data_IF_298850838411
#
_entry.id   IF_298850838411
#
_cell.length_a   1.000
_cell.length_b   1.000
_cell.length_c   1.000
_cell.angle_alpha   90.00
_cell.angle_beta   90.00
_cell.angle_gamma   90.00
#
_symmetry.space_group_name_H-M   'P 1'
#
loop_
_entity.id
_entity.type
_entity.pdbx_description
1 polymer ?
#
# COMPACT_ATOMS: atom_id res chain seq x y z
N UNK A 1 -0.30 1.68 -13.80
CA UNK A 1 -0.49 0.49 -13.49
C UNK A 1 0.09 -0.27 -12.22
N UNK A 2 1.27 0.31 -11.86
CA UNK A 2 2.34 -0.05 -10.31
C UNK A 2 1.37 0.67 -9.24
N UNK A 3 1.15 1.67 -9.12
CA UNK A 3 0.09 1.93 -8.40
C UNK A 3 -1.31 1.01 -8.06
N UNK A 4 -1.83 0.46 -8.92
CA UNK A 4 -2.96 -0.30 -8.91
C UNK A 4 -2.37 -1.54 -8.51
N UNK A 5 -1.57 -2.57 -9.08
CA UNK A 5 -0.65 -3.19 -8.32
C UNK A 5 -0.47 -3.27 -6.82
N UNK A 6 0.08 -1.83 -6.62
CA UNK A 6 0.66 -1.59 -5.07
C UNK A 6 -0.89 -1.78 -4.42
N UNK A 7 -1.99 -1.40 -4.79
CA UNK A 7 -3.17 -1.32 -3.92
C UNK A 7 -3.79 -2.66 -3.87
N UNK A 8 -3.86 -3.56 -4.94
CA UNK A 8 -4.29 -4.79 -4.83
C UNK A 8 -3.68 -5.84 -3.85
N UNK A 9 -2.00 -5.82 -3.93
CA UNK A 9 -1.51 -6.19 -2.36
C UNK A 9 -1.66 -5.80 -1.15
N UNK A 10 -1.89 -4.34 -0.86
CA UNK A 10 -2.40 -3.63 0.44
C UNK A 10 -3.72 -3.97 0.82
N UNK A 11 -4.60 -4.02 -0.31
CA UNK A 11 -5.86 -4.56 -0.19
C UNK A 11 -6.08 -5.99 0.31
N UNK A 12 -5.22 -6.96 -0.45
CA UNK A 12 -5.37 -8.05 0.49
C UNK A 12 -4.85 -8.20 1.55
N UNK A 13 -3.96 -7.65 1.95
CA UNK A 13 -3.13 -7.44 3.33
C UNK A 13 -4.51 -6.97 4.29
N UNK A 14 -5.12 -6.03 4.27
CA UNK A 14 -5.92 -5.20 5.04
C UNK A 14 -7.33 -6.59 4.83
N UNK A 15 -7.48 -7.48 3.84
CA UNK A 15 -8.53 -8.04 4.26
C UNK A 15 -8.45 -9.39 4.69
N UNK A 16 -7.18 -9.95 4.53
CA UNK A 16 -6.64 -11.12 5.38
C UNK A 16 -6.99 -10.81 7.41
N UNK A 17 -6.27 -9.22 7.55
CA UNK A 17 -6.29 -8.96 8.82
C UNK A 17 -7.58 -8.86 8.93
N UNK A 18 -8.84 -8.33 8.77
CA UNK A 18 -10.27 -8.06 8.65
C UNK A 18 -10.75 -9.91 9.31
N UNK A 19 -10.55 -10.67 7.53
CA UNK A 19 -11.43 -11.75 8.02
C UNK A 19 -10.92 -12.69 8.22
N UNK A 20 -9.82 -12.53 8.91
CA UNK A 20 -8.76 -14.14 9.19
C UNK A 20 -8.07 -13.84 10.92
N UNK A 21 -7.10 -12.54 10.60
CA UNK A 21 -6.42 -12.28 11.71
C UNK A 21 -7.69 -11.46 12.88
N UNK A 22 -7.99 -10.68 12.65
CA UNK A 22 -9.17 -10.08 13.96
C UNK A 22 -10.28 -11.32 14.55
N UNK A 23 -10.97 -12.33 13.74
CA UNK A 23 -11.82 -13.42 14.13
C UNK A 23 -10.46 -14.28 15.21
N UNK A 24 -9.95 -14.56 14.50
CA UNK A 24 -8.61 -15.66 15.22
C UNK A 24 -8.31 -15.56 16.72
N UNK A 25 -7.42 -14.17 16.79
CA UNK A 25 -7.52 -13.03 18.05
C UNK A 25 -8.89 -12.91 18.63
N UNK A 26 -9.75 -12.11 18.41
CA UNK A 26 -11.01 -11.98 19.40
C UNK A 26 -11.62 -12.81 19.71
N UNK A 27 -12.09 -13.92 19.04
CA UNK A 27 -12.72 -15.19 19.23
C UNK A 27 -11.55 -17.00 19.67
N UNK A 28 -10.71 -16.32 19.69
CA UNK A 28 -9.26 -17.12 20.23
C UNK A 28 -9.82 -18.60 19.68
N UNK A 29 -9.73 -18.41 18.49
CA UNK A 29 -10.30 -19.89 17.14
C UNK A 29 -8.86 -20.85 17.21
N UNK A 30 -8.86 -21.52 17.68
CA UNK A 30 -8.11 -22.85 17.59
C UNK A 30 -7.69 -23.25 16.66
N UNK A 31 -8.71 -23.70 15.80
CA UNK A 31 -8.27 -23.82 14.04
C UNK A 31 -8.03 -22.76 13.11
N UNK A 32 -7.85 -21.18 13.30
CA UNK A 32 -7.54 -20.27 12.41
C UNK A 32 -5.86 -20.13 13.41
N UNK A 33 -5.75 -20.78 14.71
CA UNK A 33 -4.68 -20.81 15.11
C UNK A 33 -3.79 -21.72 14.76
N UNK A 34 -3.81 -23.05 14.44
CA UNK A 34 -3.36 -23.99 13.69
C UNK A 34 -3.04 -23.76 12.41
N UNK A 35 -4.08 -23.24 11.72
CA UNK A 35 -3.48 -22.80 10.11
C UNK A 35 -2.75 -21.42 10.06
N UNK A 36 -2.61 -20.43 10.96
CA UNK A 36 -1.93 -19.31 11.21
C UNK A 36 -0.89 -19.41 10.29
N UNK A 37 0.33 -19.81 10.67
CA UNK A 37 1.41 -19.79 9.50
C UNK A 37 1.34 -19.83 8.75
N UNK A 38 0.18 -20.64 8.05
CA UNK A 38 0.30 -20.21 6.06
C UNK A 38 -0.35 -18.82 5.69
N UNK A 39 -1.29 -18.54 6.81
CA UNK A 39 -2.14 -17.17 6.89
C UNK A 39 -0.73 -16.10 6.48
N UNK A 40 0.07 -16.20 7.91
CA UNK A 40 1.14 -15.17 8.11
C UNK A 40 2.17 -15.38 7.48
N UNK A 41 2.46 -16.61 6.48
CA UNK A 41 3.19 -16.37 5.72
C UNK A 41 2.59 -15.35 3.99
N UNK A 42 1.35 -15.57 3.80
CA UNK A 42 0.93 -14.56 3.02
C UNK A 42 0.82 -13.43 3.00
N UNK A 43 0.63 -13.19 4.65
CA UNK A 43 0.17 -11.66 4.84
C UNK A 43 1.71 -10.66 4.80
N UNK A 44 2.78 -11.68 4.88
CA UNK A 44 4.54 -11.16 4.93
C UNK A 44 4.54 -10.82 3.62
N UNK A 45 4.38 -12.14 2.65
CA UNK A 45 3.93 -11.92 0.92
C UNK A 45 3.85 -10.49 1.14
N UNK A 46 2.01 -10.46 0.77
CA UNK A 46 1.53 -8.98 0.53
C UNK A 46 2.24 -7.32 1.23
N UNK A 47 2.74 -7.75 1.87
CA UNK A 47 3.61 -6.66 2.96
C UNK A 47 4.81 -6.75 1.92
N UNK A 48 5.73 -7.67 1.91
CA UNK A 48 6.99 -7.11 0.77
C UNK A 48 6.83 -7.04 -0.52
N UNK A 49 6.34 -7.83 -1.22
CA UNK A 49 5.64 -7.05 -2.61
C UNK A 49 5.32 -5.62 -2.51
N UNK A 50 4.23 -5.48 -1.33
CA UNK A 50 3.90 -4.33 -1.66
C UNK A 50 5.24 -2.59 -1.73
N UNK A 51 6.01 -3.09 -0.58
CA UNK A 51 7.01 -2.30 0.05
C UNK A 51 7.99 -2.48 -1.58
N UNK A 52 7.83 -3.34 -2.43
CA UNK A 52 9.11 -3.07 -3.31
C UNK A 52 8.01 -2.93 -4.46
N UNK A 53 6.91 -2.89 -4.90
CA UNK A 53 6.39 -2.03 -5.56
C UNK A 53 6.41 -0.79 -5.54
N UNK A 54 6.29 -0.30 -4.42
CA UNK A 54 6.41 1.43 -3.88
C UNK A 54 7.99 1.83 -4.18
N UNK A 55 8.79 0.84 -4.00
CA UNK A 55 10.21 1.64 -4.36
C UNK A 55 10.46 1.38 -6.41
N UNK A 56 9.67 0.61 -6.84
CA UNK A 56 9.93 0.87 -8.22
C UNK A 56 9.09 1.71 -8.77
N UNK A 57 7.97 2.37 -8.16
CA UNK A 57 7.15 3.59 -8.45
C UNK A 57 7.86 4.96 -7.84
N UNK A 58 9.14 5.04 -6.98
CA UNK A 58 10.12 5.57 -6.59
C UNK A 58 11.27 6.11 -8.04
N UNK A 59 11.42 4.65 -7.83
CA UNK A 59 12.48 4.57 -9.44
C UNK A 59 11.88 5.03 -10.38
N UNK A 60 10.67 4.69 -11.29
CA UNK A 60 10.14 4.95 -12.03
C UNK A 60 9.66 6.30 -12.14
N UNK A 61 9.68 7.24 -10.97
CA UNK A 61 9.10 8.64 -11.18
C UNK A 61 10.70 9.66 -11.19
N UNK A 62 11.76 8.50 -10.55
CA UNK A 62 13.05 9.60 -10.76
C UNK A 62 13.61 9.41 -12.23
N UNK A 63 13.29 8.49 -12.97
CA UNK A 63 13.64 8.22 -14.33
C UNK A 63 12.76 8.78 -15.35
N UNK A 64 11.73 9.00 -14.72
CA UNK A 64 10.20 10.14 -15.71
C UNK A 64 10.88 11.46 -15.65
N UNK A 65 11.75 11.79 -14.72
CA UNK A 65 12.18 13.67 -14.54
C UNK A 65 13.59 13.60 -14.89
N UNK A 66 14.29 12.54 -14.29
CA UNK A 66 15.86 12.65 -14.20
C UNK A 66 16.42 12.12 -15.92
N UNK A 67 15.68 11.00 -16.81
CA UNK A 67 16.07 10.24 -17.79
C UNK A 67 14.95 10.25 -18.58
N UNK A 68 13.96 11.32 -19.23
CA UNK A 68 12.54 11.29 -19.99
C UNK A 68 12.86 10.10 -21.43
N UNK A 69 14.18 10.39 -21.70
CA UNK A 69 14.21 9.36 -22.84
C UNK A 69 14.47 8.18 -23.07
N UNK A 70 14.88 7.22 -21.95
CA UNK A 70 14.97 6.24 -21.60
C UNK A 70 14.31 5.20 -20.60
N UNK A 71 12.50 6.05 -20.48
CA UNK A 71 11.32 5.56 -19.91
C UNK A 71 10.92 4.46 -20.35
N UNK A 72 11.19 3.70 -21.14
CA UNK A 72 10.46 2.34 -21.90
C UNK A 72 11.17 0.82 -21.06
N UNK A 73 10.61 0.57 -20.54
CA UNK A 73 10.24 -0.91 -20.19
C UNK A 73 10.77 -1.36 -18.62
N UNK A 74 10.28 -0.68 -17.47
CA UNK A 74 9.96 -1.19 -16.04
C UNK A 74 8.64 -2.09 -15.96
N UNK A 75 7.99 -2.22 -17.31
CA UNK A 75 6.61 -3.01 -16.83
C UNK A 75 6.28 -4.26 -16.94
N UNK A 76 7.16 -5.41 -16.98
CA UNK A 76 7.40 -6.66 -16.86
C UNK A 76 7.75 -6.91 -15.30
N UNK A 77 7.76 -6.54 -14.45
CA UNK A 77 8.63 -6.92 -12.99
C UNK A 77 8.01 -7.93 -12.18
N UNK A 78 6.56 -7.28 -11.72
CA UNK A 78 5.86 -7.57 -11.28
C UNK A 78 6.09 -9.38 -11.08
N UNK A 79 5.97 -10.49 -11.78
CA UNK A 79 6.35 -12.08 -11.31
C UNK A 79 7.60 -11.73 -11.07
N UNK A 80 9.04 -11.25 -11.20
CA UNK A 80 10.10 -11.08 -10.53
C UNK A 80 10.18 -10.84 -9.32
N UNK A 81 9.44 -9.94 -8.91
CA UNK A 81 9.17 -9.10 -7.52
C UNK A 81 8.10 -10.08 -6.58
N UNK A 82 7.49 -10.74 -7.35
CA UNK A 82 6.89 -12.57 -5.81
C UNK A 82 8.01 -12.88 -5.75
N UNK A 83 8.61 -13.83 -7.04
CA UNK A 83 9.33 -14.78 -7.41
C UNK A 83 10.60 -14.13 -5.99
N UNK A 84 11.06 -13.18 -6.17
CA UNK A 84 12.23 -12.10 -5.29
C UNK A 84 11.41 -12.24 -3.91
N UNK A 85 10.61 -11.94 -3.62
CA UNK A 85 9.69 -12.23 -1.99
C UNK A 85 9.73 -13.47 -1.54
N UNK A 86 9.06 -14.61 -2.45
CA UNK A 86 8.92 -15.91 -2.25
C UNK A 86 10.41 -16.71 -1.80
N UNK A 87 11.47 -16.41 -2.50
CA UNK A 87 12.57 -16.61 -2.33
C UNK A 87 13.56 -16.23 -0.93
N UNK A 88 13.24 -15.00 -0.57
CA UNK A 88 13.55 -13.95 0.55
C UNK A 88 12.65 -14.75 2.00
N UNK A 89 11.66 -14.71 1.88
CA UNK A 89 10.30 -15.05 2.87
C UNK A 89 10.60 -16.80 3.30
N UNK A 90 10.83 -17.39 2.31
CA UNK A 90 10.99 -19.02 1.90
C UNK A 90 11.73 -19.11 3.60
N UNK A 91 11.98 -20.04 4.46
CA UNK A 91 13.04 -20.27 5.58
C UNK A 91 14.00 -20.95 5.63
N UNK A 92 15.17 -20.47 4.79
CA UNK A 92 16.50 -21.26 4.57
C UNK A 92 16.53 -21.91 5.74
N UNK A 93 16.34 -23.05 6.72
CA UNK A 93 16.80 -23.71 7.75
C UNK A 93 16.55 -22.83 8.87
N UNK A 94 16.46 -24.18 10.11
CA UNK A 94 16.32 -23.71 11.54
C UNK A 94 16.77 -22.13 12.26
N UNK A 95 16.74 -21.13 11.52
CA UNK A 95 16.42 -20.06 11.91
C UNK A 95 15.54 -19.38 12.86
N UNK A 96 15.82 -19.30 13.94
CA UNK A 96 14.66 -18.86 15.32
C UNK A 96 14.64 -17.55 15.20
N UNK A 97 12.89 -17.01 15.08
CA UNK A 97 11.92 -16.23 14.55
C UNK A 97 13.32 -14.91 14.40
N UNK A 98 13.42 -14.58 15.77
CA UNK A 98 14.64 -13.73 16.10
C UNK A 98 15.61 -13.20 15.31
N UNK A 99 16.11 -14.17 14.68
CA UNK A 99 17.25 -14.09 13.60
C UNK A 99 16.50 -13.54 12.42
N UNK A 100 15.48 -14.31 11.97
CA UNK A 100 14.61 -13.33 10.62
C UNK A 100 14.54 -12.46 11.08
N UNK A 101 13.76 -11.72 12.37
CA UNK A 101 13.42 -10.09 12.39
C UNK A 101 14.38 -9.67 12.64
N UNK A 102 16.31 -10.09 12.81
CA UNK A 102 17.16 -8.93 12.89
C UNK A 102 17.62 -8.87 11.43
N UNK A 103 17.24 -9.79 10.28
CA UNK A 103 18.12 -9.43 9.12
C UNK A 103 17.02 -8.60 8.03
N UNK A 104 15.73 -9.01 8.43
CA UNK A 104 14.49 -8.45 7.83
C UNK A 104 14.44 -7.32 8.00
N UNK A 105 14.37 -6.85 8.98
CA UNK A 105 14.07 -5.30 9.64
C UNK A 105 14.96 -4.12 9.26
N UNK A 106 16.10 -4.82 8.85
CA UNK A 106 17.27 -3.17 8.85
C UNK A 106 16.91 -3.29 7.53
N UNK A 107 16.25 -4.17 6.65
CA UNK A 107 16.16 -4.39 4.70
C UNK A 107 14.87 -3.32 4.57
N UNK A 108 13.89 -3.39 5.13
CA UNK A 108 12.79 -2.69 5.11
C UNK A 108 13.00 -1.44 5.65
N UNK A 109 13.97 -0.81 6.64
CA UNK A 109 14.40 0.56 6.64
C UNK A 109 15.27 0.56 5.45
N UNK A 110 16.06 -0.11 4.62
CA UNK A 110 17.00 0.85 4.02
C UNK A 110 16.26 0.82 2.50
N UNK A 111 15.02 0.35 2.05
CA UNK A 111 13.86 0.37 1.28
C UNK A 111 13.28 1.80 1.62
N UNK A 112 12.44 1.80 2.53
CA UNK A 112 12.00 2.91 2.93
C UNK A 112 12.89 4.32 3.35
N UNK A 113 14.34 3.95 3.89
CA UNK A 113 15.01 5.13 3.54
C UNK A 113 15.68 5.68 2.15
N UNK A 114 15.75 5.01 1.09
CA UNK A 114 16.14 5.00 -0.29
C UNK A 114 14.81 5.92 -0.82
N UNK A 115 13.64 5.34 -0.63
CA UNK A 115 12.52 6.10 -1.15
C UNK A 115 12.07 7.09 -0.55
N UNK A 116 12.27 7.46 0.91
CA UNK A 116 12.21 9.13 0.89
C UNK A 116 13.25 10.10 0.85
N UNK A 117 14.04 9.39 0.51
CA UNK A 117 15.59 10.43 -0.40
C UNK A 117 15.69 10.66 -1.49
N UNK A 118 14.95 9.49 -2.36
CA UNK A 118 15.22 9.39 -3.54
C UNK A 118 13.79 10.24 -4.26
N UNK A 119 12.80 10.54 -3.61
CA UNK A 119 11.34 11.32 -3.38
C UNK A 119 11.73 12.35 -3.50
N UNK A 120 12.34 13.09 -2.67
CA UNK A 120 13.12 14.20 -1.68
C UNK A 120 13.52 14.78 -3.25
N UNK A 121 14.44 14.41 -3.70
CA UNK A 121 15.51 14.74 -4.62
C UNK A 121 14.56 14.83 -5.95
N UNK A 122 13.71 13.87 -6.42
CA UNK A 122 12.59 13.67 -7.54
C UNK A 122 12.32 15.22 -7.67
N UNK A 123 11.11 15.30 -5.94
CA UNK A 123 10.22 16.46 -6.33
C UNK A 123 11.19 17.84 -5.95
N UNK A 124 12.44 18.13 -5.39
CA UNK A 124 13.37 19.36 -5.43
C UNK A 124 13.22 19.75 -6.79
N UNK A 125 13.69 18.57 -7.75
CA UNK A 125 14.20 18.88 -8.83
C UNK A 125 12.87 19.29 -9.66
N UNK A 126 11.75 18.92 -9.76
CA UNK A 126 10.41 19.01 -10.36
C UNK A 126 10.41 20.25 -10.03
N UNK A 127 10.31 20.84 -9.02
CA UNK A 127 10.31 22.15 -8.12
C UNK A 127 10.78 22.87 -8.86
N UNK A 128 12.29 22.21 -8.99
CA UNK A 128 12.86 23.70 -9.54
C UNK A 128 12.73 23.93 -11.45
N UNK A 129 12.46 22.74 -12.18
CA UNK A 129 12.13 23.13 -13.65
C UNK A 129 10.88 23.73 -13.35
N UNK A 130 9.88 23.89 -12.46
CA UNK A 130 8.57 24.12 -12.44
C UNK A 130 8.36 25.85 -11.79
N UNK A 131 9.81 26.53 -11.07
CA UNK A 131 9.84 27.85 -11.20
C UNK A 131 10.39 28.55 -11.98
N UNK A 132 11.03 27.84 -13.05
CA UNK A 132 12.20 28.06 -14.24
C UNK A 132 11.16 28.15 -15.16
N UNK A 133 10.06 27.17 -15.27
CA UNK A 133 8.80 27.22 -16.50
C UNK A 133 7.43 27.54 -16.21
N UNK A 134 6.90 27.77 -15.25
CA UNK A 134 5.48 28.05 -15.17
C UNK A 134 4.85 26.36 -14.92
N UNK A 135 3.77 26.84 -14.04
CA UNK A 135 3.32 25.83 -13.23
C UNK A 135 2.18 25.58 -14.83
N UNK A 136 1.98 23.96 -15.40
CA UNK A 136 0.91 23.24 -16.09
C UNK A 136 -0.30 22.32 -15.42
N UNK A 137 -1.00 22.15 -15.64
CA UNK A 137 -2.12 21.45 -15.26
C UNK A 137 -0.99 20.17 -15.24
N UNK A 138 -0.49 19.24 -16.11
CA UNK A 138 0.23 17.93 -16.23
C UNK A 138 1.40 17.73 -15.50
N UNK A 139 1.76 19.05 -15.40
CA UNK A 139 2.81 19.31 -14.16
C UNK A 139 2.44 18.89 -12.69
N UNK A 140 1.44 20.07 -12.48
CA UNK A 140 0.98 19.39 -11.11
C UNK A 140 0.41 18.28 -10.82
N UNK A 141 -0.12 17.39 -12.05
CA UNK A 141 -0.48 16.13 -11.80
C UNK A 141 0.97 15.15 -11.21
N UNK A 142 2.04 15.31 -12.02
CA UNK A 142 2.97 14.71 -11.81
C UNK A 142 3.35 15.11 -10.31
N UNK A 143 4.13 16.40 -10.13
CA UNK A 143 3.58 16.26 -8.22
C UNK A 143 3.03 15.85 -7.13
N UNK A 144 1.43 15.98 -8.02
CA UNK A 144 0.71 15.26 -6.84
C UNK A 144 1.46 13.92 -7.30
N UNK A 145 1.53 12.98 -7.81
CA UNK A 145 1.64 11.47 -7.53
C UNK A 145 2.95 11.41 -6.96
N UNK A 146 4.42 12.65 -7.14
CA UNK A 146 5.50 12.58 -6.57
C UNK A 146 5.15 12.64 -4.94
N UNK A 147 4.35 13.79 -4.53
CA UNK A 147 3.92 13.47 -3.06
C UNK A 147 2.85 12.43 -2.59
N UNK A 148 2.46 12.07 -3.07
CA UNK A 148 2.05 10.49 -2.80
C UNK A 148 2.65 9.50 -2.48
N UNK A 149 3.42 9.07 -3.61
CA UNK A 149 4.50 8.55 -2.58
C UNK A 149 5.64 8.49 -2.05
N UNK A 150 6.04 9.96 -1.77
CA UNK A 150 6.48 10.50 -0.56
C UNK A 150 6.12 10.57 0.33
N UNK A 151 4.77 10.82 0.63
CA UNK A 151 4.05 10.90 1.69
C UNK A 151 3.29 9.19 2.29
N UNK A 152 3.50 8.46 1.53
CA UNK A 152 3.26 6.76 1.58
C UNK A 152 5.16 6.36 2.06
N UNK A 153 6.05 6.52 1.59
CA UNK A 153 7.47 6.25 1.83
C UNK A 153 7.51 6.97 3.81
N UNK A 154 7.74 8.45 3.58
CA UNK A 154 7.87 8.55 5.14
C UNK A 154 6.74 8.29 5.69
N UNK A 155 5.28 7.77 5.63
CA UNK A 155 4.73 6.91 6.57
C UNK A 155 5.00 5.92 7.36
N UNK A 156 5.68 5.16 6.31
CA UNK A 156 6.29 3.57 6.55
C UNK A 156 7.48 3.70 7.24
N UNK A 157 8.19 5.12 6.51
CA UNK A 157 9.80 5.29 7.85
C UNK A 157 9.02 5.44 9.16
N UNK A 158 7.93 6.35 9.49
CA UNK A 158 7.79 6.29 11.03
C UNK A 158 7.12 4.88 11.45
N UNK A 159 6.09 4.65 10.92
CA UNK A 159 5.92 3.51 11.25
C UNK A 159 5.86 1.81 11.77
N UNK A 160 7.20 1.40 10.74
CA UNK A 160 7.63 0.21 10.44
C UNK A 160 8.80 0.21 12.46
N UNK A 161 9.23 1.25 12.05
CA UNK A 161 10.06 1.73 13.52
C UNK A 161 9.40 1.27 15.04
N UNK A 162 8.16 2.08 15.09
CA UNK A 162 6.73 2.00 15.62
C UNK A 162 6.62 0.76 16.05
N UNK A 163 5.90 0.06 14.99
CA UNK A 163 5.39 -1.21 14.78
C UNK A 163 6.58 -2.00 15.89
N UNK A 164 7.51 -2.04 15.26
CA UNK A 164 8.82 -2.93 16.55
C UNK A 164 9.45 -2.96 17.72
N UNK A 165 9.55 -1.45 17.65
CA UNK A 165 9.79 -0.83 18.76
C UNK A 165 9.01 -0.64 20.25
N UNK A 166 7.53 -0.30 19.76
CA UNK A 166 6.23 -0.19 20.96
C UNK A 166 6.15 -1.11 21.41
N UNK A 167 6.25 -2.54 20.65
CA UNK A 167 6.38 -3.97 21.58
C UNK A 167 7.40 -4.07 22.64
N UNK A 168 8.76 -4.12 22.22
CA UNK A 168 9.37 -3.87 23.64
C UNK A 168 8.75 -3.20 24.65
N UNK A 169 8.33 -2.64 24.76
CA UNK A 169 7.95 -1.32 26.38
C UNK A 169 6.21 -1.82 26.98
N UNK A 170 6.06 -3.15 26.33
CA UNK A 170 4.36 -3.50 26.33
C UNK A 170 4.34 -4.97 27.01
N UNK A 171 3.55 -5.16 28.49
CA UNK A 171 3.69 -6.50 28.76
C UNK A 171 2.49 -7.38 28.11
N UNK A 172 1.20 -6.40 28.47
CA UNK A 172 0.25 -7.02 28.19
C UNK A 172 -0.53 -7.16 26.29
N UNK A 173 -0.22 -8.65 26.39
CA UNK A 173 -0.86 -9.46 25.42
C UNK A 173 -1.88 -8.64 24.09
N UNK A 174 -3.21 -8.45 24.72
CA UNK A 174 -4.12 -7.55 24.21
C UNK A 174 -3.67 -6.06 23.24
N UNK A 175 -2.72 -5.14 24.44
CA UNK A 175 -1.94 -3.95 24.21
C UNK A 175 -0.98 -4.67 22.75
N UNK A 176 -0.41 -5.04 23.10
CA UNK A 176 0.66 -5.50 21.89
C UNK A 176 -0.30 -6.28 20.36
N UNK A 177 -1.18 -6.82 20.89
CA UNK A 177 -2.65 -7.05 19.90
C UNK A 177 -3.16 -5.68 19.31
N UNK A 178 -3.68 -4.88 20.11
CA UNK A 178 -4.24 -3.76 19.40
C UNK A 178 -3.49 -2.47 18.68
N UNK A 179 -2.43 -2.55 18.90
CA UNK A 179 -0.81 -1.72 18.50
C UNK A 179 -0.62 -2.42 17.05
N UNK A 180 -0.42 -4.00 17.26
CA UNK A 180 0.01 -4.97 15.74
C UNK A 180 -1.44 -4.88 15.04
N UNK A 181 -2.34 -5.30 14.94
CA UNK A 181 -3.57 -5.23 14.51
C UNK A 181 -3.61 -3.52 13.82
N UNK A 182 -3.40 -2.78 14.76
CA UNK A 182 -3.86 -1.51 14.43
C UNK A 182 -2.78 -0.33 13.18
N UNK A 183 -1.55 -0.70 14.23
CA UNK A 183 -0.53 -0.29 13.04
C UNK A 183 -0.63 -0.95 11.97
N UNK A 184 -0.29 -1.92 11.60
CA UNK A 184 -0.48 -2.78 10.66
C UNK A 184 -1.52 -2.49 9.35
N UNK A 185 -3.05 -2.39 9.98
CA UNK A 185 -3.86 -2.16 8.80
C UNK A 185 -3.81 -0.81 8.85
N UNK A 186 -3.57 0.09 9.25
CA UNK A 186 -3.97 1.50 9.50
C UNK A 186 -2.23 1.95 8.21
N UNK A 187 -1.14 1.21 8.12
CA UNK A 187 -0.39 1.26 7.03
C UNK A 187 -1.05 0.98 5.97
N UNK A 188 -1.58 0.00 5.36
CA UNK A 188 -2.27 -0.24 4.17
C UNK A 188 -3.46 0.65 3.74
N UNK A 189 -3.99 1.18 5.03
CA UNK A 189 -5.41 1.77 5.02
C UNK A 189 -4.80 3.45 4.20
N UNK A 190 -3.32 3.66 5.29
CA UNK A 190 -2.98 5.25 4.30
C UNK A 190 -2.03 5.18 3.11
N UNK A 191 -1.73 4.27 2.87
CA UNK A 191 -1.68 4.08 1.57
C UNK A 191 -3.12 4.34 0.27
N UNK A 192 -4.05 3.79 0.80
CA UNK A 192 -5.10 4.22 -0.27
C UNK A 192 -5.59 5.64 -0.31
N UNK A 193 -5.45 6.47 1.34
CA UNK A 193 -5.74 7.23 1.44
C UNK A 193 -5.08 8.47 0.65
N UNK A 194 -3.54 8.06 0.57
CA UNK A 194 -3.04 9.24 -0.44
C UNK A 194 -3.06 8.98 -1.28
N UNK A 195 -3.03 7.87 -2.39
CA UNK A 195 -3.71 7.55 -3.57
C UNK A 195 -4.66 8.16 -4.01
N UNK A 196 -6.26 8.45 -3.21
CA UNK A 196 -7.48 8.62 -3.17
C UNK A 196 -6.77 10.53 -3.59
N UNK A 197 -5.91 10.94 -2.46
CA UNK A 197 -6.05 12.38 -2.02
C UNK A 197 -5.16 12.71 -3.27
N UNK A 198 -4.18 12.32 -3.86
CA UNK A 198 -3.02 12.68 -4.88
C UNK A 198 -3.82 12.52 -6.28
N UNK A 199 -4.36 11.43 -6.10
CA UNK A 199 -4.87 10.75 -7.78
C UNK A 199 -6.36 11.43 -8.31
N UNK A 200 -6.19 12.90 -8.75
CA UNK A 200 -7.51 13.17 -8.98
C UNK A 200 -8.79 12.91 -10.05
N UNK A 201 -8.24 12.02 -10.78
CA UNK A 201 -8.52 11.29 -11.93
C UNK A 201 -9.22 9.79 -11.32
N UNK A 202 -8.94 9.25 -10.03
CA UNK A 202 -9.17 8.50 -9.47
C UNK A 202 -10.63 8.87 -8.78
N UNK A 203 -10.47 10.14 -8.24
CA UNK A 203 -11.67 10.74 -7.62
C UNK A 203 -12.77 11.04 -8.59
N UNK A 204 -12.65 11.76 -9.78
CA UNK A 204 -13.56 12.22 -10.67
C UNK A 204 -14.18 10.52 -11.07
N UNK A 205 -13.47 9.58 -11.42
CA UNK A 205 -13.86 8.09 -11.68
C UNK A 205 -14.74 8.14 -10.83
N UNK A 206 -14.48 7.40 -9.59
CA UNK A 206 -15.16 7.44 -8.40
C UNK A 206 -16.53 7.94 -8.53
N UNK A 207 -16.56 9.49 -8.47
CA UNK A 207 -17.39 10.46 -8.18
C UNK A 207 -18.63 9.99 -9.57
N UNK A 208 -18.13 9.94 -10.63
CA UNK A 208 -18.78 10.00 -11.83
C UNK A 208 -19.96 8.64 -11.81
N UNK A 209 -18.74 7.71 -11.28
CA UNK A 209 -19.41 6.13 -11.16
C UNK A 209 -20.98 6.40 -10.25
N UNK A 210 -20.70 6.63 -8.83
CA UNK A 210 -21.39 7.02 -8.13
C UNK A 210 -22.86 7.82 -8.23
N UNK A 211 -22.45 8.96 -9.12
CA UNK A 211 -23.82 9.53 -10.12
C UNK A 211 -24.36 8.79 -10.83
N UNK A 212 -23.34 7.61 -11.55
CA UNK A 212 -24.18 7.09 -12.19
C UNK A 212 -24.98 5.97 -11.81
N UNK A 213 -24.42 5.12 -10.73
CA UNK A 213 -25.71 4.09 -9.93
C UNK A 213 -26.32 5.25 -9.30
N UNK A 214 -26.34 6.30 -8.47
CA UNK A 214 -27.91 7.01 -8.38
C UNK A 214 -28.67 7.06 -9.33
N UNK A 215 -28.01 7.66 -10.69
CA UNK A 215 -29.03 8.21 -11.65
C UNK A 215 -30.12 6.75 -12.17
N UNK A 216 -29.22 5.22 -12.24
CA UNK A 216 -30.08 4.25 -12.32
C UNK A 216 -31.09 3.79 -11.12
N UNK A 217 -31.02 3.65 -9.83
CA UNK A 217 -31.55 3.09 -9.02
C UNK A 217 -32.70 4.58 -8.79
N UNK A 218 -32.56 5.57 -9.47
CA UNK A 218 -33.99 6.34 -9.59
C UNK A 218 -34.62 6.30 -10.27
N UNK A 219 -34.34 5.58 -11.54
CA UNK A 219 -35.31 5.05 -13.09
C UNK A 219 -36.20 3.86 -12.46
N UNK A 220 -35.31 2.86 -11.79
CA UNK A 220 -35.50 1.97 -11.21
C UNK A 220 -37.04 1.91 -10.19
N UNK A 221 -36.76 3.36 -9.41
CA UNK A 221 -38.02 3.29 -8.56
C UNK A 221 -39.15 4.28 -9.74
N UNK A 222 -38.96 4.95 -10.62
CA UNK A 222 -39.61 5.80 -11.42
C UNK A 222 -40.64 4.11 -11.97
N UNK A 223 -40.09 3.59 -12.52
CA UNK A 223 -40.76 2.48 -13.56
C UNK A 223 -41.96 1.92 -12.63
N UNK A 224 -42.09 1.67 -11.07
CA UNK A 224 -43.37 1.11 -10.25
C UNK A 224 -44.28 2.29 -9.91
N UNK A 225 -45.08 2.58 -11.27
CA UNK A 225 -46.44 3.75 -11.20
C UNK A 225 -47.37 2.15 -11.36
N UNK A 226 -48.68 2.75 -10.49
CA UNK A 226 -49.62 1.28 -9.92
C UNK A 226 -50.75 1.51 -11.03
N UNK A 227 -51.17 0.00 -11.45
CA UNK A 227 -51.97 -0.14 -12.83
C UNK A 227 -53.30 -0.98 -11.39
N UNK A 228 -53.82 0.15 -11.14
CA UNK A 228 -55.11 0.25 -9.97
C UNK A 228 -56.13 -0.24 -11.43
N UNK A 229 -57.22 -1.53 -10.95
CA UNK A 229 -58.02 -1.81 -11.60
C UNK A 229 -58.38 -2.88 -12.92
N UNK A 230 -58.27 -3.90 -12.23
CA UNK A 230 -59.91 -4.29 -13.05
C UNK A 230 -60.26 -5.55 -11.80
#
# INVERSE_FOLDING_TARGET
MLTGNQAVYNGFHSLICLIYVSPMIVFDITFLKDNSHHVGFLLMLCYDVSIQILALITVNRFCAVFLPMMYSKLFNTLPILLQRSINRLQPHGSQNLLGLFSEYMPKLMTICTFNVVVDTITIWKVRRIQSARGRTTFQKKKIDFLKQSFGQALYLFICIPAYHIVPLFKSSEIALFMIGIFFGATIHMFDGVLTLIFNMEIRESLIKKYKASGNNSVIQIGVVSPKILL
#
